data_IF_041643633847
#
_entry.id   IF_041643633847
#
_cell.length_a   1.000
_cell.length_b   1.000
_cell.length_c   1.000
_cell.angle_alpha   90.00
_cell.angle_beta   90.00
_cell.angle_gamma   90.00
#
_symmetry.space_group_name_H-M   'P 1'
#
loop_
_entity.id
_entity.type
_entity.pdbx_description
1 polymer ?
#
# COMPACT_ATOMS: atom_id res chain seq x y z
N UNK A 1 -9.22 24.67 1.39
CA UNK A 1 -8.75 23.37 0.76
C UNK A 1 -10.62 22.85 1.04
N UNK A 2 -10.90 22.68 -0.53
CA UNK A 2 -12.35 22.11 -0.89
C UNK A 2 -12.21 20.47 -0.38
N UNK A 3 -13.15 20.38 0.21
CA UNK A 3 -13.45 18.36 0.70
C UNK A 3 -13.19 17.68 -0.16
N UNK A 4 -13.61 17.98 -1.63
CA UNK A 4 -13.45 17.47 -2.75
C UNK A 4 -12.37 17.14 -3.56
N UNK A 5 -11.49 18.01 -3.25
CA UNK A 5 -9.81 17.78 -3.79
C UNK A 5 -9.52 17.06 -2.61
N UNK A 6 -9.72 16.66 -1.83
CA UNK A 6 -8.86 15.72 -0.62
C UNK A 6 -9.60 14.32 -0.46
N UNK A 7 -10.94 14.23 -1.32
CA UNK A 7 -11.30 13.09 -1.87
C UNK A 7 -10.69 12.82 -2.98
N UNK A 8 -10.51 13.48 -3.85
CA UNK A 8 -10.06 13.31 -4.98
C UNK A 8 -8.35 12.54 -5.21
N UNK A 9 -7.94 12.79 -3.82
CA UNK A 9 -6.54 12.64 -3.47
C UNK A 9 -6.48 10.75 -2.76
N UNK A 10 -7.19 11.09 -1.90
CA UNK A 10 -7.61 9.96 -0.99
C UNK A 10 -7.67 8.81 -1.56
N UNK A 11 -8.74 8.63 -2.83
CA UNK A 11 -8.95 7.47 -3.55
C UNK A 11 -7.85 6.72 -4.27
N UNK A 12 -7.14 7.40 -5.28
CA UNK A 12 -6.05 6.62 -5.60
C UNK A 12 -4.95 6.51 -4.81
N UNK A 13 -4.86 7.01 -3.86
CA UNK A 13 -3.77 6.93 -2.99
C UNK A 13 -3.84 5.69 -1.70
N UNK A 14 -5.30 4.78 -2.00
CA UNK A 14 -5.57 3.42 -1.27
C UNK A 14 -5.25 2.77 -2.34
N UNK A 15 -5.49 2.87 -3.93
CA UNK A 15 -5.00 2.00 -4.27
C UNK A 15 -3.60 1.75 -4.74
N UNK A 16 -3.03 2.82 -4.93
CA UNK A 16 -0.95 2.78 -4.89
C UNK A 16 -0.84 1.73 -3.58
N UNK A 17 -1.27 2.21 -1.96
CA UNK A 17 -1.27 1.40 -1.21
C UNK A 17 -1.82 0.17 -1.29
N UNK A 18 -2.52 -0.34 -1.30
CA UNK A 18 -2.91 -2.14 -1.86
C UNK A 18 -1.51 -2.21 -2.51
N UNK A 19 -1.02 -1.92 -3.46
CA UNK A 19 0.53 -2.62 -4.54
C UNK A 19 1.35 -2.15 -3.09
N UNK A 20 1.68 -1.25 -2.57
CA UNK A 20 3.32 -0.81 -1.54
C UNK A 20 2.40 -2.15 -0.74
N UNK A 21 1.56 -2.02 -0.18
CA UNK A 21 0.99 -3.25 0.96
C UNK A 21 1.35 -4.39 0.53
N UNK A 22 0.72 -4.87 -0.21
CA UNK A 22 0.90 -6.15 -1.19
C UNK A 22 2.49 -6.40 -1.40
N UNK A 23 3.32 -5.98 -1.91
CA UNK A 23 4.90 -6.07 -2.01
C UNK A 23 5.16 -5.67 -0.28
N UNK A 24 5.23 -5.46 0.37
CA UNK A 24 5.29 -5.62 1.64
C UNK A 24 5.41 -6.85 2.69
N UNK A 25 4.15 -6.91 2.36
CA UNK A 25 3.11 -8.09 2.97
C UNK A 25 4.22 -9.70 2.42
N UNK A 26 4.21 -9.37 1.13
CA UNK A 26 4.94 -10.49 0.51
C UNK A 26 6.71 -10.46 0.92
N UNK A 27 7.37 -8.69 0.89
CA UNK A 27 8.64 -8.98 0.70
C UNK A 27 8.96 -9.42 2.81
N UNK A 28 8.29 -9.12 3.27
CA UNK A 28 8.07 -9.62 4.74
C UNK A 28 7.86 -10.65 5.52
N UNK A 29 6.77 -11.72 5.11
CA UNK A 29 6.45 -12.48 5.31
C UNK A 29 6.65 -13.58 4.21
N UNK A 30 7.69 -13.61 3.79
CA UNK A 30 8.66 -14.63 2.97
C UNK A 30 9.29 -15.35 3.78
N UNK A 31 8.60 -16.58 4.30
CA UNK A 31 9.44 -17.68 4.69
C UNK A 31 10.15 -18.80 3.68
N UNK A 32 11.52 -18.77 4.17
CA UNK A 32 12.39 -19.44 3.39
C UNK A 32 12.95 -18.67 2.04
N UNK A 33 12.84 -17.80 2.15
CA UNK A 33 13.48 -16.90 0.97
C UNK A 33 15.48 -16.71 1.68
N UNK A 34 16.02 -17.27 0.78
CA UNK A 34 17.83 -17.20 1.20
C UNK A 34 17.89 -15.99 0.70
N UNK A 35 17.45 -14.96 -0.24
CA UNK A 35 18.25 -14.04 -0.88
C UNK A 35 17.32 -12.33 -1.21
N UNK A 36 17.12 -11.73 -0.95
CA UNK A 36 16.68 -10.70 -0.79
C UNK A 36 16.37 -10.70 -2.18
N UNK A 37 16.59 -11.31 -3.52
CA UNK A 37 16.16 -11.40 -4.83
C UNK A 37 14.70 -12.32 -4.82
N UNK A 38 14.88 -13.17 -3.67
CA UNK A 38 14.02 -13.98 -3.86
C UNK A 38 12.47 -13.49 -2.73
N UNK A 39 12.46 -12.44 -1.69
CA UNK A 39 11.88 -11.73 -1.32
C UNK A 39 11.34 -10.54 -2.66
N UNK A 40 11.77 -9.79 -3.30
CA UNK A 40 11.76 -8.67 -3.86
C UNK A 40 10.50 -9.89 -4.80
N UNK A 41 10.58 -10.98 -5.53
CA UNK A 41 9.95 -12.03 -6.80
C UNK A 41 8.72 -12.16 -5.94
N UNK A 42 9.23 -12.46 -4.50
CA UNK A 42 7.59 -12.72 -4.07
C UNK A 42 6.65 -11.32 -3.66
N UNK A 43 7.38 -10.35 -3.30
CA UNK A 43 6.55 -9.13 -3.11
C UNK A 43 5.91 -8.92 -4.22
N UNK A 44 6.62 -9.00 -5.80
CA UNK A 44 5.99 -8.27 -6.79
C UNK A 44 4.54 -9.74 -7.68
N UNK A 45 5.04 -10.31 -6.80
CA UNK A 45 3.45 -11.82 -6.92
C UNK A 45 2.33 -11.54 -5.95
N UNK A 46 3.08 -10.89 -5.19
CA UNK A 46 1.92 -10.37 -4.00
C UNK A 46 0.98 -9.39 -4.32
N UNK A 47 1.79 -8.09 -5.08
CA UNK A 47 1.50 -6.98 -5.76
C UNK A 47 0.11 -7.04 -6.83
N UNK A 48 0.16 -8.43 -7.30
CA UNK A 48 -1.51 -8.84 -8.27
C UNK A 48 -1.81 -9.85 -7.21
N UNK A 49 -1.73 -10.58 -6.04
CA UNK A 49 -2.23 -11.26 -5.54
C UNK A 49 -3.04 -10.69 -4.23
N UNK A 50 -2.83 -9.20 -3.65
CA UNK A 50 -3.68 -8.74 -3.34
C UNK A 50 -5.08 -8.22 -3.71
N UNK A 51 -5.17 -7.56 -4.70
CA UNK A 51 -6.17 -6.78 -5.06
C UNK A 51 -7.14 -8.27 -5.68
N UNK A 52 -6.43 -9.48 -6.44
CA UNK A 52 -7.43 -10.48 -6.79
C UNK A 52 -7.67 -11.32 -5.62
N UNK A 53 -7.38 -11.71 -4.26
CA UNK A 53 -7.70 -12.07 -3.56
C UNK A 53 -8.24 -11.43 -2.26
N UNK A 54 -8.70 -10.00 -2.59
CA UNK A 54 -9.38 -9.17 -1.59
C UNK A 54 -8.45 -8.58 -0.15
N UNK A 55 -7.17 -8.93 -0.18
CA UNK A 55 -6.18 -8.72 0.66
C UNK A 55 -5.90 -10.14 1.63
N UNK A 56 -6.51 -11.06 1.10
CA UNK A 56 -6.58 -12.62 1.95
C UNK A 56 -5.81 -13.64 1.11
N UNK A 57 -4.39 -13.44 1.15
CA UNK A 57 -3.61 -14.49 0.62
C UNK A 57 -3.44 -15.75 1.04
N UNK A 58 -3.73 -17.33 0.08
CA UNK A 58 -3.40 -18.40 1.09
C UNK A 58 -1.56 -18.35 0.70
N UNK A 59 -1.01 -18.76 1.72
CA UNK A 59 -0.04 -19.13 2.04
C UNK A 59 0.75 -20.69 0.86
N UNK A 60 -0.11 -21.63 0.45
CA UNK A 60 0.01 -22.25 -0.18
C UNK A 60 -0.31 -22.54 -1.28
N UNK A 61 0.16 -22.63 -2.52
CA UNK A 61 0.15 -22.69 -3.99
C UNK A 61 -1.17 -23.60 -4.30
N UNK A 62 -1.88 -24.32 -3.63
CA UNK A 62 -3.36 -24.82 -3.87
C UNK A 62 -4.63 -24.48 -2.82
N UNK A 63 -3.70 -22.90 -2.45
CA UNK A 63 -5.17 -22.43 -1.20
C UNK A 63 -5.76 -23.38 0.03
N UNK A 64 -4.80 -23.84 0.53
CA UNK A 64 -5.07 -25.52 1.71
C UNK A 64 -4.13 -25.00 2.99
N UNK A 65 -3.23 -24.07 2.50
CA UNK A 65 -2.55 -23.13 3.78
C UNK A 65 -3.02 -22.42 4.64
N UNK A 66 -2.42 -21.48 5.52
CA UNK A 66 -2.81 -20.44 6.56
C UNK A 66 -3.22 -19.02 5.73
N UNK A 67 -3.83 -18.30 5.55
CA UNK A 67 -4.50 -17.19 4.99
C UNK A 67 -3.45 -15.97 5.77
N UNK A 68 -2.90 -15.20 5.03
CA UNK A 68 -2.25 -14.12 5.28
C UNK A 68 -2.86 -12.80 5.37
N UNK A 69 -3.22 -12.31 6.19
CA UNK A 69 -4.10 -11.22 5.99
C UNK A 69 -3.06 -10.15 5.54
N UNK A 70 -3.13 -9.43 4.32
CA UNK A 70 -2.31 -8.40 3.94
C UNK A 70 -2.90 -6.95 5.00
N UNK A 71 -4.30 -6.66 5.15
CA UNK A 71 -5.01 -5.64 5.45
C UNK A 71 -3.97 -4.54 6.22
N UNK A 72 -3.19 -5.27 7.65
CA UNK A 72 -2.01 -4.85 7.89
C UNK A 72 -1.37 -3.55 7.71
N UNK A 73 -0.79 -4.33 6.40
CA UNK A 73 0.35 -4.06 5.44
C UNK A 73 -0.29 -2.79 4.83
N UNK A 74 -1.36 -2.96 3.86
CA UNK A 74 -2.35 -2.01 3.32
C UNK A 74 -2.56 -0.48 4.01
N UNK A 75 -3.31 -1.03 5.22
CA UNK A 75 -3.50 0.15 6.17
C UNK A 75 -2.48 0.80 6.59
N UNK A 76 -0.94 0.28 6.60
CA UNK A 76 -0.04 1.07 7.75
C UNK A 76 0.21 1.78 5.89
N UNK A 77 0.65 1.19 5.13
CA UNK A 77 0.83 1.72 3.72
C UNK A 77 -0.04 3.26 3.34
N UNK A 78 -1.09 2.75 3.71
CA UNK A 78 -2.22 3.84 3.06
C UNK A 78 -1.89 5.46 4.02
N UNK A 79 -2.04 4.90 5.49
CA UNK A 79 -1.83 5.74 6.58
C UNK A 79 -0.40 6.71 6.72
N UNK A 80 0.29 6.15 5.85
CA UNK A 80 1.75 7.07 5.31
C UNK A 80 1.73 7.85 4.37
N UNK A 81 0.87 6.87 3.05
CA UNK A 81 1.03 8.06 1.99
C UNK A 81 -0.17 9.11 2.04
N UNK A 82 -1.23 8.60 2.74
CA UNK A 82 -2.39 9.84 2.96
C UNK A 82 -1.67 10.55 4.09
N UNK A 83 -1.06 10.51 5.16
CA UNK A 83 -0.43 11.63 6.29
C UNK A 83 0.61 11.99 4.69
N UNK A 84 1.46 12.16 4.20
CA UNK A 84 2.16 12.49 3.08
C UNK A 84 1.38 13.66 2.26
N UNK A 85 0.51 13.18 1.42
CA UNK A 85 -0.25 14.06 0.92
C UNK A 85 -0.99 14.84 1.28
N UNK A 86 -1.64 14.96 2.29
CA UNK A 86 -2.27 16.00 3.85
C UNK A 86 -1.02 16.80 3.91
N UNK A 87 0.28 16.43 4.34
CA UNK A 87 1.26 17.58 4.56
C UNK A 87 2.04 18.05 3.46
N UNK A 88 1.70 17.31 2.08
CA UNK A 88 2.01 17.94 0.92
C UNK A 88 1.00 19.23 0.51
N UNK A 89 -0.10 19.17 0.47
CA UNK A 89 -1.22 19.73 0.30
C UNK A 89 -1.06 21.27 1.76
N UNK A 90 -1.31 20.51 2.78
CA UNK A 90 -1.42 22.00 3.76
C UNK A 90 0.13 22.64 3.37
N UNK A 91 1.35 22.32 2.55
CA UNK A 91 2.48 22.96 2.66
C UNK A 91 2.35 23.62 1.19
N UNK A 92 1.78 23.23 0.31
CA UNK A 92 1.66 23.78 -0.93
C UNK A 92 -0.18 25.33 -0.96
N UNK A 93 -1.20 24.90 0.15
CA UNK A 93 -1.98 26.35 0.45
C UNK A 93 -1.18 27.44 1.16
N UNK A 94 0.09 26.97 1.65
CA UNK A 94 0.50 28.17 2.80
C UNK A 94 1.12 28.86 1.46
N UNK A 95 2.11 28.18 0.19
CA UNK A 95 2.83 28.96 -0.49
C UNK A 95 1.95 30.07 -1.66
N UNK A 96 0.79 29.35 -1.77
CA UNK A 96 -0.20 30.21 -2.94
C UNK A 96 -0.84 31.84 -2.14
N UNK A 97 -0.59 32.27 -1.04
CA UNK A 97 -0.54 33.00 -0.86
C UNK A 97 0.47 34.31 -0.85
N UNK A 98 0.10 34.88 -2.07
CA UNK A 98 1.12 36.09 -2.46
C UNK A 98 0.83 37.38 -1.19
N UNK A 99 1.49 37.41 -1.09
CA UNK A 99 1.12 38.89 0.01
C UNK A 99 1.49 40.14 -0.78
N UNK A 100 -0.37 40.47 -0.63
CA UNK A 100 -0.35 41.62 -0.99
C UNK A 100 -0.03 42.99 -0.39
#
# INVERSE_FOLDING_TARGET
MKLENVFIALVPSFFVAIIIGGFLGGFINCTGCDGILDRVFLGLIFIILTPLCGGMIPEDEGGGGPVLNMWPYIIFSWVILSSAIYYYLIKQSKTKIPKQ
#
